data_IF_704226696839
#
_entry.id   IF_704226696839
#
_cell.length_a   1.000
_cell.length_b   1.000
_cell.length_c   1.000
_cell.angle_alpha   90.00
_cell.angle_beta   90.00
_cell.angle_gamma   90.00
#
_symmetry.space_group_name_H-M   'P 1'
#
loop_
_entity.id
_entity.type
_entity.pdbx_description
1 polymer ?
#
# COMPACT_ATOMS: atom_id res chain seq x y z
N UNK A 1 -19.23 -10.60 27.99
CA UNK A 1 -18.19 -10.29 28.07
C UNK A 1 -18.11 -8.77 27.91
N UNK A 2 -16.95 -7.75 28.50
CA UNK A 2 -16.74 -6.31 27.88
C UNK A 2 -16.70 -6.04 26.33
N UNK A 3 -17.14 -5.13 25.64
CA UNK A 3 -17.56 -4.84 24.78
C UNK A 3 -15.65 -5.26 23.91
N UNK A 4 -15.54 -6.12 22.80
CA UNK A 4 -14.72 -6.31 22.13
C UNK A 4 -14.25 -5.40 20.87
N UNK A 5 -15.66 -5.63 19.74
CA UNK A 5 -15.59 -5.35 18.66
C UNK A 5 -16.02 -3.76 18.50
N UNK A 6 -14.82 -3.05 17.87
CA UNK A 6 -15.58 -1.51 17.13
C UNK A 6 -16.48 -1.83 16.03
N UNK A 7 -17.74 -1.31 17.01
CA UNK A 7 -18.61 -1.43 15.60
C UNK A 7 -19.38 -0.43 14.69
N UNK A 8 -18.31 0.57 15.24
CA UNK A 8 -18.69 2.04 14.87
C UNK A 8 -18.06 2.62 13.44
N UNK A 9 -16.61 1.48 13.15
CA UNK A 9 -16.16 1.92 12.16
C UNK A 9 -16.08 0.64 11.08
N UNK A 10 -16.32 0.69 9.92
CA UNK A 10 -16.56 -0.59 9.04
C UNK A 10 -15.12 -1.00 8.95
N UNK A 11 -15.08 -2.27 8.62
CA UNK A 11 -13.58 -3.12 8.42
C UNK A 11 -14.25 -3.95 7.63
N UNK A 12 -12.68 -4.28 6.24
CA UNK A 12 -12.65 -5.10 5.16
C UNK A 12 -12.33 -6.08 5.58
N UNK A 13 -11.91 -6.91 7.16
CA UNK A 13 -11.77 -7.57 7.59
C UNK A 13 -12.80 -8.84 8.26
N UNK A 14 -14.37 -7.74 8.54
CA UNK A 14 -14.89 -8.15 8.89
C UNK A 14 -15.96 -8.83 7.64
N UNK A 15 -15.96 -10.40 8.06
CA UNK A 15 -16.44 -11.25 7.72
C UNK A 15 -17.99 -11.95 7.47
N UNK A 16 -18.72 -12.79 6.78
CA UNK A 16 -19.95 -13.35 7.23
C UNK A 16 -20.08 -13.51 8.26
N UNK A 17 -21.05 -13.52 8.62
CA UNK A 17 -21.23 -14.15 10.15
C UNK A 17 -20.61 -15.86 9.72
N UNK A 18 -19.72 -16.20 10.86
CA UNK A 18 -19.59 -17.73 10.78
C UNK A 18 -20.22 -18.78 12.01
N UNK A 19 -20.91 -20.32 12.16
CA UNK A 19 -21.10 -20.96 12.89
C UNK A 19 -20.25 -21.84 13.46
N UNK A 20 -20.33 -22.93 14.49
CA UNK A 20 -19.25 -23.37 15.29
C UNK A 20 -19.03 -24.66 13.74
N UNK A 21 -19.60 -25.31 12.96
CA UNK A 21 -19.36 -26.43 12.32
C UNK A 21 -18.61 -25.48 11.29
N UNK A 22 -18.76 -23.99 11.10
CA UNK A 22 -17.24 -23.28 10.32
C UNK A 22 -16.12 -23.42 11.11
N UNK A 23 -16.55 -23.04 12.23
CA UNK A 23 -15.17 -22.66 12.69
C UNK A 23 -14.25 -24.42 13.04
N UNK A 24 -15.03 -25.68 13.22
CA UNK A 24 -14.45 -26.81 13.30
C UNK A 24 -13.94 -27.01 12.07
N UNK A 25 -14.55 -26.79 10.92
CA UNK A 25 -13.91 -26.67 9.57
C UNK A 25 -12.76 -26.55 9.76
N UNK A 26 -12.43 -24.65 10.03
CA UNK A 26 -11.07 -23.84 10.02
C UNK A 26 -10.08 -25.00 10.72
N UNK A 27 -10.32 -25.44 11.86
CA UNK A 27 -10.04 -26.34 13.09
C UNK A 27 -9.61 -27.45 12.03
N UNK A 28 -10.22 -28.20 11.31
CA UNK A 28 -9.56 -29.42 10.30
C UNK A 28 -8.52 -29.03 9.17
N UNK A 29 -8.32 -27.58 8.53
CA UNK A 29 -7.88 -27.16 7.46
C UNK A 29 -6.91 -26.93 8.36
N UNK A 30 -6.75 -25.89 9.24
CA UNK A 30 -5.31 -25.77 9.92
C UNK A 30 -4.68 -26.66 10.52
N UNK A 31 -5.49 -27.42 11.09
CA UNK A 31 -4.63 -29.31 11.41
C UNK A 31 -4.39 -28.65 13.54
N UNK A 32 -5.33 -27.50 13.93
CA UNK A 32 -5.55 -26.90 15.05
C UNK A 32 -6.55 -27.02 16.06
N UNK A 33 -6.43 -27.06 17.02
CA UNK A 33 -7.60 -26.56 17.98
C UNK A 33 -7.34 -25.20 18.47
N UNK A 34 -8.06 -23.87 17.76
CA UNK A 34 -7.84 -22.82 18.15
C UNK A 34 -8.44 -22.32 18.91
N UNK A 35 -8.04 -21.13 20.41
CA UNK A 35 -8.32 -20.65 21.62
C UNK A 35 -9.99 -20.70 21.58
N UNK A 36 -10.58 -20.67 22.69
CA UNK A 36 -11.84 -21.41 23.18
C UNK A 36 -12.20 -19.58 23.39
N UNK A 37 -11.67 -18.46 23.74
CA UNK A 37 -11.83 -17.21 23.79
C UNK A 37 -12.09 -16.71 22.24
N UNK A 38 -11.25 -16.51 21.30
CA UNK A 38 -11.51 -16.67 19.82
C UNK A 38 -12.32 -17.69 19.43
N UNK A 39 -12.93 -18.55 19.58
CA UNK A 39 -14.15 -19.31 19.06
C UNK A 39 -15.07 -17.96 19.49
N UNK A 40 -15.08 -17.50 20.75
CA UNK A 40 -16.34 -16.96 21.47
C UNK A 40 -16.47 -15.58 20.48
N UNK A 41 -15.32 -14.87 20.13
CA UNK A 41 -15.01 -13.80 19.96
C UNK A 41 -15.70 -13.60 18.22
N UNK A 42 -15.27 -14.71 17.52
CA UNK A 42 -15.30 -15.39 15.88
C UNK A 42 -16.76 -15.61 15.96
N UNK A 43 -17.59 -16.27 17.06
CA UNK A 43 -18.97 -16.14 16.84
C UNK A 43 -20.35 -14.96 17.34
N UNK A 44 -19.70 -14.06 17.78
CA UNK A 44 -19.67 -12.55 17.80
C UNK A 44 -19.84 -12.00 16.51
N UNK A 45 -18.84 -11.98 16.26
CA UNK A 45 -18.26 -10.75 15.04
C UNK A 45 -17.08 -12.04 14.50
N UNK A 46 -17.08 -11.74 12.88
CA UNK A 46 -16.49 -12.99 12.54
C UNK A 46 -15.10 -11.83 11.53
N UNK A 47 -14.44 -11.40 12.86
CA UNK A 47 -13.42 -10.76 12.30
C UNK A 47 -13.68 -8.71 12.30
N UNK A 48 -12.70 -8.28 12.17
CA UNK A 48 -12.71 -6.77 11.90
C UNK A 48 -11.77 -6.06 12.86
N UNK A 49 -12.15 -4.65 13.29
CA UNK A 49 -11.22 -3.81 14.19
C UNK A 49 -11.88 -4.53 15.93
N UNK A 50 -10.89 -3.72 16.58
CA UNK A 50 -10.97 -4.08 17.69
C UNK A 50 -11.30 -2.69 18.53
N UNK A 51 -12.31 -2.54 19.79
CA UNK A 51 -12.08 -1.79 20.51
C UNK A 51 -10.48 -0.49 21.47
N UNK A 52 -9.78 -1.88 21.60
CA UNK A 52 -8.43 -1.43 22.19
C UNK A 52 -7.53 -1.89 20.60
N UNK A 53 -6.25 -0.90 20.39
CA UNK A 53 -5.25 -1.13 19.42
C UNK A 53 -4.37 -1.28 19.89
N UNK A 54 -3.89 -1.83 21.35
CA UNK A 54 -2.34 -2.08 21.75
C UNK A 54 -2.62 -3.32 22.62
N UNK A 55 -1.35 -3.65 22.61
CA UNK A 55 -0.92 -5.12 23.67
C UNK A 55 0.66 -4.96 24.09
N UNK A 56 0.81 -4.59 25.18
CA UNK A 56 2.18 -3.69 26.00
C UNK A 56 3.05 -4.99 25.96
N UNK A 57 4.69 -4.58 26.25
CA UNK A 57 5.63 -5.11 25.78
C UNK A 57 6.76 -4.41 26.61
N UNK A 58 7.64 -5.45 26.59
CA UNK A 58 9.08 -4.87 27.17
C UNK A 58 10.32 -4.74 26.08
N UNK A 59 10.20 -5.14 25.18
CA UNK A 59 11.00 -5.15 23.96
C UNK A 59 10.23 -4.42 23.02
N UNK A 60 11.47 -3.32 22.62
CA UNK A 60 11.28 -1.98 21.75
C UNK A 60 10.77 -2.82 20.37
N UNK A 61 10.15 -2.27 19.64
CA UNK A 61 9.78 -2.81 18.12
C UNK A 61 9.93 -1.09 17.43
N UNK A 62 9.02 -1.76 15.97
CA UNK A 62 9.11 -0.86 15.14
C UNK A 62 7.88 0.27 15.07
N UNK A 63 6.74 -0.21 16.00
CA UNK A 63 5.79 0.18 16.56
C UNK A 63 5.65 1.38 17.43
N UNK A 64 6.39 0.71 18.50
CA UNK A 64 6.84 1.59 19.53
C UNK A 64 7.53 0.74 20.93
N UNK A 65 8.05 1.75 21.80
CA UNK A 65 8.86 1.28 22.89
C UNK A 65 8.43 0.25 24.02
N UNK A 66 7.46 0.44 24.07
CA UNK A 66 6.34 -0.02 25.29
C UNK A 66 5.40 -1.06 25.02
N UNK A 67 4.76 -1.03 23.35
CA UNK A 67 3.60 -2.03 22.98
C UNK A 67 3.93 -2.59 21.65
N UNK A 68 3.11 -3.35 20.99
CA UNK A 68 2.67 -3.35 19.76
C UNK A 68 1.38 -3.32 19.43
N UNK A 69 1.33 -3.03 17.85
CA UNK A 69 -0.31 -2.87 17.39
C UNK A 69 -1.20 -3.89 17.78
N UNK A 70 -2.43 -3.32 18.00
CA UNK A 70 -3.18 -4.93 18.25
C UNK A 70 -4.79 -3.89 17.72
N UNK A 71 -5.13 -3.83 16.58
CA UNK A 71 -6.28 -2.94 15.95
C UNK A 71 -7.02 -3.76 15.53
N UNK A 72 -6.92 -5.15 15.27
CA UNK A 72 -7.87 -5.88 14.45
C UNK A 72 -7.83 -6.96 14.93
N UNK A 73 -8.68 -8.00 14.88
CA UNK A 73 -8.68 -9.20 14.82
C UNK A 73 -9.35 -10.19 13.49
N UNK A 74 -7.96 -10.73 12.80
CA UNK A 74 -8.73 -11.69 11.59
C UNK A 74 -10.00 -12.95 11.93
N UNK A 75 -10.66 -12.81 11.36
CA UNK A 75 -11.51 -13.52 11.04
C UNK A 75 -11.64 -14.86 10.60
N UNK A 76 -12.75 -15.98 10.36
CA UNK A 76 -12.92 -16.71 9.44
C UNK A 76 -13.24 -16.99 7.95
N UNK A 77 -12.56 -16.98 6.91
CA UNK A 77 -13.18 -16.15 5.99
C UNK A 77 -12.65 -17.40 4.61
N UNK A 78 -12.73 -17.62 3.04
CA UNK A 78 -11.99 -18.82 2.21
C UNK A 78 -11.45 -18.09 1.65
N UNK A 79 -10.21 -18.59 1.69
CA UNK A 79 -8.81 -17.84 0.94
C UNK A 79 -8.52 -16.39 1.38
N UNK A 80 -8.97 -16.14 2.68
CA UNK A 80 -8.82 -14.31 3.20
C UNK A 80 -9.00 -14.75 5.00
N UNK A 81 -8.78 -13.88 6.06
CA UNK A 81 -8.84 -14.21 7.46
C UNK A 81 -7.38 -15.21 7.73
N UNK A 82 -7.62 -15.57 9.20
CA UNK A 82 -6.72 -16.50 9.26
C UNK A 82 -6.68 -18.21 8.08
N UNK A 83 -7.35 -18.78 7.30
CA UNK A 83 -7.69 -19.29 6.58
C UNK A 83 -6.17 -19.32 5.26
N UNK A 84 -6.09 -17.49 5.13
CA UNK A 84 -4.63 -17.37 3.88
C UNK A 84 -3.17 -17.79 5.31
N UNK A 85 -3.16 -17.64 6.32
CA UNK A 85 -2.25 -18.31 7.15
C UNK A 85 -0.97 -19.04 6.10
N UNK A 86 -1.56 -19.84 5.82
CA UNK A 86 -0.04 -20.89 4.75
C UNK A 86 0.23 -19.68 3.77
N UNK A 87 -0.47 -19.42 3.06
CA UNK A 87 0.09 -18.48 2.09
C UNK A 87 0.62 -17.08 2.55
N UNK A 88 0.07 -16.54 3.56
CA UNK A 88 0.82 -15.10 3.61
C UNK A 88 2.42 -15.79 4.63
N UNK A 89 2.48 -16.70 5.25
CA UNK A 89 3.55 -17.59 5.91
C UNK A 89 4.67 -17.63 4.57
N UNK A 90 4.17 -18.46 3.30
CA UNK A 90 4.96 -18.51 1.97
C UNK A 90 5.62 -16.68 2.02
N UNK A 91 4.39 -16.10 1.39
CA UNK A 91 5.23 -14.77 0.97
C UNK A 91 5.69 -13.94 1.65
N UNK A 92 5.67 -14.28 3.24
CA UNK A 92 6.33 -13.18 4.17
C UNK A 92 7.69 -14.05 5.22
N UNK A 93 7.91 -15.07 4.65
CA UNK A 93 8.98 -16.18 4.86
C UNK A 93 8.51 -16.20 6.29
N UNK A 94 7.61 -16.40 6.91
CA UNK A 94 7.31 -16.86 8.44
C UNK A 94 7.77 -18.02 8.76
N UNK A 95 7.77 -18.15 9.42
CA UNK A 95 8.38 -19.89 10.36
C UNK A 95 6.63 -20.36 9.95
N UNK A 96 6.43 -22.01 9.54
CA UNK A 96 5.63 -22.67 9.32
C UNK A 96 5.31 -23.31 10.76
N UNK A 97 3.72 -23.44 10.91
CA UNK A 97 3.20 -23.60 11.91
C UNK A 97 2.45 -22.63 12.95
N UNK A 98 2.17 -21.45 11.90
CA UNK A 98 1.80 -20.15 12.77
C UNK A 98 0.19 -20.34 11.99
N UNK A 99 -0.68 -19.35 13.11
CA UNK A 99 -2.01 -18.93 12.36
C UNK A 99 -2.08 -17.55 12.65
N UNK A 100 -2.06 -16.65 11.45
CA UNK A 100 -1.86 -15.36 11.80
C UNK A 100 -3.10 -13.93 12.03
N UNK A 101 -3.10 -13.72 13.57
CA UNK A 101 -4.58 -13.30 13.78
C UNK A 101 -4.63 -11.59 13.66
N UNK A 102 -3.89 -10.73 13.36
CA UNK A 102 -3.36 -9.77 13.27
C UNK A 102 -2.03 -9.13 12.38
N UNK A 103 -1.98 -8.01 11.53
CA UNK A 103 -0.72 -7.69 10.87
C UNK A 103 -0.95 -7.52 9.42
N UNK A 104 -0.28 -6.95 9.11
CA UNK A 104 -0.34 -5.88 7.63
C UNK A 104 0.67 -6.79 6.49
N UNK A 105 1.23 -7.27 6.67
CA UNK A 105 2.92 -7.37 6.14
C UNK A 105 4.36 -6.53 6.45
N UNK A 106 3.82 -5.95 7.22
CA UNK A 106 5.39 -5.32 8.13
C UNK A 106 5.20 -6.13 9.30
N UNK A 107 4.27 -5.83 9.77
CA UNK A 107 4.22 -6.72 11.33
C UNK A 107 2.96 -7.92 11.41
N UNK A 108 3.52 -8.81 12.40
CA UNK A 108 2.71 -10.15 12.83
C UNK A 108 2.06 -10.39 14.28
N UNK A 109 1.21 -10.38 13.97
CA UNK A 109 0.75 -11.19 15.70
C UNK A 109 0.05 -12.95 15.22
N UNK A 110 0.83 -13.87 15.62
CA UNK A 110 0.26 -14.93 15.50
C UNK A 110 0.32 -15.86 16.68
N UNK A 111 -1.43 -17.09 16.50
CA UNK A 111 -1.13 -18.44 17.52
C UNK A 111 0.10 -19.22 17.00
N UNK A 112 1.01 -19.33 17.60
CA UNK A 112 2.25 -20.27 17.84
C UNK A 112 2.12 -22.01 18.19
N UNK A 113 1.48 -22.29 17.10
CA UNK A 113 1.78 -23.94 17.20
C UNK A 113 2.74 -24.86 16.37
N UNK A 114 3.72 -24.00 16.66
CA UNK A 114 5.53 -24.62 15.84
C UNK A 114 5.56 -25.95 17.29
N UNK A 115 5.11 -25.85 18.50
CA UNK A 115 5.42 -26.76 19.53
C UNK A 115 4.08 -27.20 20.44
N UNK A 116 2.98 -26.91 19.63
CA UNK A 116 1.56 -27.79 20.35
C UNK A 116 0.26 -27.27 19.12
N UNK A 117 -0.66 -28.18 19.48
CA UNK A 117 -1.73 -27.95 18.55
C UNK A 117 -3.01 -27.59 19.30
N UNK A 118 -2.82 -27.29 20.79
CA UNK A 118 -4.09 -26.38 21.23
C UNK A 118 -3.36 -25.65 22.34
N UNK A 119 -3.79 -24.59 23.04
CA UNK A 119 -3.07 -23.67 23.63
C UNK A 119 -1.43 -23.12 23.19
N UNK A 120 -1.67 -22.22 22.13
CA UNK A 120 -0.74 -21.97 21.71
C UNK A 120 0.06 -20.70 22.90
N UNK A 121 1.17 -20.14 22.83
CA UNK A 121 1.28 -18.74 23.18
C UNK A 121 0.77 -17.85 21.91
N UNK A 122 1.09 -16.69 21.90
CA UNK A 122 0.90 -15.67 20.59
C UNK A 122 2.55 -14.63 20.75
N UNK A 123 2.77 -14.74 19.52
CA UNK A 123 4.10 -14.52 18.94
C UNK A 123 3.61 -13.18 17.90
N UNK A 124 4.49 -12.38 18.30
CA UNK A 124 4.88 -11.21 17.39
C UNK A 124 6.09 -11.50 16.74
N UNK A 125 5.67 -10.71 15.03
CA UNK A 125 7.33 -10.52 14.35
C UNK A 125 6.77 -9.05 13.44
N UNK A 126 8.68 -8.88 13.71
CA UNK A 126 8.70 -7.58 13.00
C UNK A 126 9.77 -7.73 11.78
N UNK A 127 9.39 -7.81 10.38
CA UNK A 127 9.89 -8.04 9.54
C UNK A 127 10.75 -7.03 9.01
N UNK A 128 10.33 -6.01 9.32
CA UNK A 128 11.19 -4.51 9.33
C UNK A 128 12.66 -4.69 9.92
N UNK A 129 12.34 -4.53 11.21
CA UNK A 129 13.47 -4.85 12.36
C UNK A 129 13.78 -6.19 12.73
N UNK A 130 13.58 -7.35 11.30
CA UNK A 130 13.74 -8.59 12.37
C UNK A 130 13.88 -9.20 13.45
N UNK A 131 12.68 -8.81 13.60
CA UNK A 131 12.71 -8.89 14.81
C UNK A 131 11.52 -10.22 16.05
N UNK A 132 11.56 -10.87 16.64
CA UNK A 132 10.37 -11.93 16.73
C UNK A 132 10.83 -12.23 18.38
N UNK A 133 9.47 -12.44 19.14
CA UNK A 133 9.22 -12.72 20.37
C UNK A 133 7.71 -12.90 20.67
N UNK A 134 8.20 -14.11 21.82
CA UNK A 134 7.10 -14.39 22.42
C UNK A 134 5.78 -13.04 23.30
N UNK A 135 4.73 -12.81 22.63
CA UNK A 135 3.99 -11.88 23.20
C UNK A 135 3.06 -12.12 24.45
N UNK A 136 2.84 -13.48 24.34
CA UNK A 136 1.80 -13.81 25.26
C UNK A 136 1.63 -15.20 25.81
N UNK A 137 1.17 -15.78 26.82
CA UNK A 137 1.19 -16.98 27.39
C UNK A 137 0.01 -17.84 26.54
N UNK A 138 -1.21 -16.68 26.09
CA UNK A 138 -1.91 -17.54 25.92
C UNK A 138 -3.20 -16.60 24.97
N UNK A 139 -3.83 -16.67 24.18
CA UNK A 139 -4.73 -15.62 23.52
C UNK A 139 -5.96 -15.29 24.61
N UNK A 140 -5.88 -15.86 25.74
CA UNK A 140 -7.13 -14.91 26.74
C UNK A 140 -6.24 -14.01 27.01
N UNK A 141 -4.58 -14.31 27.44
CA UNK A 141 -3.77 -12.72 28.37
C UNK A 141 -3.82 -12.01 27.06
N UNK A 142 -3.58 -12.39 25.74
CA UNK A 142 -3.53 -11.34 24.66
C UNK A 142 -5.37 -10.38 25.06
N UNK A 143 -6.43 -11.30 25.01
CA UNK A 143 -7.55 -10.39 25.35
C UNK A 143 -7.68 -9.76 26.36
N UNK A 144 -7.09 -9.79 27.27
CA UNK A 144 -7.03 -9.26 28.73
C UNK A 144 -6.17 -8.21 28.95
N UNK A 145 -5.14 -8.05 28.28
CA UNK A 145 -3.99 -7.46 28.63
C UNK A 145 -3.97 -6.18 27.32
N UNK A 146 -5.26 -6.65 26.21
CA UNK A 146 -4.78 -5.27 25.33
C UNK A 146 -5.56 -3.90 25.96
N UNK A 147 -5.26 -3.19 25.40
CA UNK A 147 -5.74 -1.17 26.03
C UNK A 147 -5.68 -0.56 24.37
N UNK A 148 -6.42 0.84 25.15
CA UNK A 148 -5.85 1.77 23.88
C UNK A 148 -5.09 2.38 24.27
N UNK A 149 -3.78 2.26 23.21
CA UNK A 149 -2.70 3.13 22.60
C UNK A 149 -3.28 4.46 22.60
N UNK A 150 -3.09 5.95 23.44
CA UNK A 150 -3.00 7.24 22.19
C UNK A 150 -1.90 6.79 21.30
N UNK A 151 -2.33 6.79 19.96
CA UNK A 151 -1.14 6.75 18.69
C UNK A 151 -0.59 8.71 18.73
N UNK A 152 0.25 8.43 19.42
CA UNK A 152 0.81 9.87 19.67
C UNK A 152 1.00 9.94 17.78
N UNK A 153 -0.30 11.10 17.80
CA UNK A 153 -0.32 12.31 16.29
C UNK A 153 1.60 12.97 16.13
N UNK A 154 2.07 13.15 17.44
CA UNK A 154 3.33 13.46 17.55
C UNK A 154 4.57 12.53 16.87
N UNK A 155 4.34 11.57 16.28
CA UNK A 155 5.17 10.83 15.70
C UNK A 155 4.76 10.50 14.12
N UNK A 156 3.63 10.93 13.72
CA UNK A 156 3.93 11.48 11.98
C UNK A 156 3.88 12.52 11.89
N UNK A 157 4.85 13.30 10.83
CA UNK A 157 4.79 14.50 10.57
C UNK A 157 3.30 14.97 9.93
N UNK A 158 2.66 15.93 10.94
CA UNK A 158 1.56 16.72 10.31
C UNK A 158 1.14 17.08 8.77
N UNK A 159 0.21 16.97 8.08
CA UNK A 159 -0.16 17.24 7.03
C UNK A 159 0.36 18.37 6.47
N UNK A 160 0.49 19.88 7.37
CA UNK A 160 1.53 20.69 7.41
C UNK A 160 3.20 20.65 6.75
N UNK A 161 3.39 19.82 7.99
CA UNK A 161 4.75 19.13 7.71
C UNK A 161 4.79 18.09 6.39
N UNK A 162 4.24 17.34 6.53
CA UNK A 162 4.34 16.49 5.22
C UNK A 162 4.53 17.22 3.88
N UNK A 163 3.37 18.79 3.95
CA UNK A 163 3.11 19.18 2.49
C UNK A 163 4.59 20.05 2.22
N UNK A 164 4.91 20.34 3.34
CA UNK A 164 6.42 21.34 3.51
C UNK A 164 7.54 20.42 3.13
N UNK A 165 7.60 19.51 3.87
CA UNK A 165 9.25 18.65 3.19
C UNK A 165 8.74 18.24 1.45
N UNK A 166 7.25 17.67 1.52
CA UNK A 166 6.89 17.21 0.09
C UNK A 166 7.38 18.54 -1.18
N UNK A 167 6.78 19.44 -0.93
CA UNK A 167 7.43 21.14 -1.60
C UNK A 167 8.64 21.75 -1.67
N UNK A 168 9.31 21.29 -0.15
CA UNK A 168 10.67 21.24 -0.56
C UNK A 168 11.69 20.28 -1.46
N UNK A 169 11.31 18.86 -1.69
CA UNK A 169 11.66 17.99 -2.21
C UNK A 169 10.93 18.06 -3.88
N UNK A 170 10.10 18.60 -4.30
CA UNK A 170 8.98 18.64 -5.42
C UNK A 170 8.65 20.00 -6.07
N UNK A 171 9.76 20.90 -5.84
CA UNK A 171 9.94 22.31 -5.98
C UNK A 171 9.44 22.71 -7.97
N UNK A 172 8.52 23.29 -8.06
CA UNK A 172 8.29 23.74 -9.17
C UNK A 172 9.46 24.43 -9.68
N UNK A 173 9.75 23.69 -11.00
CA UNK A 173 11.01 23.83 -11.94
C UNK A 173 10.94 24.66 -13.31
N UNK A 174 11.40 25.78 -13.60
CA UNK A 174 11.48 26.64 -14.29
C UNK A 174 11.93 25.72 -15.54
N UNK A 175 11.62 26.46 -17.05
CA UNK A 175 11.79 26.34 -17.98
C UNK A 175 13.52 26.02 -18.33
N UNK A 176 14.46 26.65 -17.85
CA UNK A 176 16.26 26.96 -18.07
C UNK A 176 15.99 25.34 -17.12
N UNK A 177 15.31 24.74 -15.97
CA UNK A 177 15.76 24.18 -14.98
C UNK A 177 15.54 22.63 -15.71
N UNK A 178 14.56 22.99 -16.28
CA UNK A 178 14.27 21.34 -17.58
C UNK A 178 14.89 21.44 -18.16
N UNK A 179 15.67 22.25 -19.33
CA UNK A 179 16.49 22.21 -20.11
C UNK A 179 17.72 21.59 -19.31
N UNK A 180 18.38 21.95 -18.37
CA UNK A 180 19.72 21.70 -17.57
C UNK A 180 19.58 20.25 -17.15
N UNK A 181 18.19 19.83 -17.10
CA UNK A 181 17.79 18.47 -17.00
C UNK A 181 18.30 17.32 -17.88
N UNK A 182 17.72 17.42 -18.92
CA UNK A 182 18.04 17.38 -20.40
C UNK A 182 19.15 17.05 -20.55
N UNK A 183 19.95 17.95 -20.23
CA UNK A 183 21.46 17.98 -20.37
C UNK A 183 22.06 16.74 -19.56
N UNK A 184 22.13 16.52 -18.27
CA UNK A 184 22.48 15.36 -17.69
C UNK A 184 22.07 14.56 -18.06
N UNK A 185 21.35 14.00 -18.66
CA UNK A 185 20.88 12.41 -19.04
C UNK A 185 21.01 11.64 -17.34
N UNK A 186 19.98 12.11 -16.57
CA UNK A 186 20.54 11.27 -15.71
C UNK A 186 18.70 10.88 -15.33
N UNK A 187 18.08 9.68 -15.15
CA UNK A 187 16.80 9.25 -15.09
C UNK A 187 16.15 9.38 -13.70
N UNK A 188 17.12 9.86 -12.53
CA UNK A 188 16.88 10.49 -11.31
C UNK A 188 15.99 11.73 -11.50
N UNK A 189 17.12 12.36 -12.26
CA UNK A 189 16.55 14.02 -12.31
C UNK A 189 15.83 14.04 -13.51
N UNK A 190 15.61 12.98 -14.60
CA UNK A 190 14.33 13.17 -15.71
C UNK A 190 12.94 13.24 -14.91
N UNK A 191 13.23 12.07 -13.93
CA UNK A 191 11.34 12.14 -13.14
C UNK A 191 10.82 13.60 -12.68
N UNK A 192 11.84 14.21 -12.27
CA UNK A 192 11.63 15.94 -11.68
C UNK A 192 11.39 16.33 -12.32
N UNK A 193 11.17 16.28 -13.69
CA UNK A 193 10.32 17.32 -15.12
C UNK A 193 8.90 17.46 -14.82
N UNK A 194 8.12 15.91 -14.22
CA UNK A 194 7.15 16.29 -13.68
C UNK A 194 6.63 17.31 -12.46
N UNK A 195 7.51 17.73 -12.28
CA UNK A 195 7.69 19.03 -11.20
C UNK A 195 7.52 20.56 -11.64
N UNK A 196 7.67 20.28 -13.54
CA UNK A 196 7.72 21.86 -13.97
C UNK A 196 6.45 22.32 -14.26
N UNK A 197 6.67 23.57 -13.90
CA UNK A 197 5.69 24.73 -13.23
C UNK A 197 4.82 25.31 -15.04
N UNK A 198 3.38 24.77 -14.86
CA UNK A 198 2.77 24.78 -15.72
C UNK A 198 1.53 26.35 -15.22
N UNK A 199 1.63 27.16 -15.41
CA UNK A 199 0.76 28.16 -15.80
C UNK A 199 -0.10 28.93 -16.80
N UNK A 200 0.04 28.51 -17.77
CA UNK A 200 -0.81 28.14 -19.22
C UNK A 200 -0.46 27.51 -19.79
N UNK A 201 -1.72 27.53 -21.42
CA UNK A 201 -1.30 26.27 -22.02
C UNK A 201 -0.07 26.09 -22.98
N UNK A 202 0.42 27.09 -23.20
CA UNK A 202 1.71 27.86 -24.04
C UNK A 202 3.05 26.99 -22.90
N UNK A 203 3.01 26.74 -21.89
CA UNK A 203 3.87 26.01 -20.89
C UNK A 203 3.39 24.75 -21.39
N UNK A 204 2.46 24.02 -21.52
CA UNK A 204 2.38 22.51 -22.04
C UNK A 204 2.33 22.13 -23.00
N UNK A 205 2.66 23.19 -24.21
CA UNK A 205 2.97 23.55 -25.34
C UNK A 205 4.60 22.66 -25.30
N UNK A 206 5.35 24.33 -24.74
CA UNK A 206 6.31 23.95 -24.91
C UNK A 206 6.98 22.84 -23.97
N UNK A 207 6.49 21.88 -22.88
CA UNK A 207 7.25 20.83 -22.13
C UNK A 207 6.98 19.90 -23.08
N UNK A 208 6.05 19.74 -23.69
CA UNK A 208 5.66 18.60 -25.12
C UNK A 208 6.79 18.22 -25.86
N UNK A 209 6.85 19.47 -26.80
CA UNK A 209 7.72 19.69 -27.51
C UNK A 209 9.32 19.02 -27.05
N UNK A 210 9.71 20.21 -26.14
CA UNK A 210 10.59 19.31 -25.02
C UNK A 210 11.02 18.17 -24.80
N UNK A 211 10.22 17.34 -24.30
CA UNK A 211 10.01 16.00 -24.11
C UNK A 211 10.14 15.51 -25.46
N UNK A 212 9.11 15.40 -26.30
CA UNK A 212 9.36 14.63 -27.77
C UNK A 212 10.68 14.46 -28.51
N UNK A 213 11.12 16.02 -28.19
CA UNK A 213 12.88 16.44 -29.06
C UNK A 213 13.41 15.70 -28.06
N UNK A 214 13.57 15.28 -26.86
CA UNK A 214 14.89 14.49 -26.00
C UNK A 214 14.17 12.88 -26.36
N UNK A 215 13.00 12.53 -26.20
CA UNK A 215 12.85 10.73 -26.73
C UNK A 215 13.47 10.77 -27.87
N UNK A 216 13.15 11.77 -28.82
CA UNK A 216 13.28 11.18 -30.17
C UNK A 216 15.29 11.23 -30.58
N UNK A 217 15.45 12.07 -29.50
CA UNK A 217 17.38 12.04 -29.32
C UNK A 217 17.90 11.25 -28.65
N UNK A 218 17.08 9.83 -28.48
CA UNK A 218 17.99 8.50 -26.93
C UNK A 218 17.33 7.66 -27.63
N UNK A 219 17.94 6.37 -27.42
CA UNK A 219 17.33 5.34 -27.52
C UNK A 219 17.36 4.17 -26.29
N UNK A 220 18.19 5.18 -25.27
CA UNK A 220 17.97 3.89 -23.57
C UNK A 220 16.60 3.78 -23.55
N UNK A 221 16.26 2.83 -22.96
CA UNK A 221 14.62 2.37 -22.66
C UNK A 221 14.28 3.07 -21.48
N UNK A 222 15.14 3.03 -20.35
CA UNK A 222 15.15 3.26 -19.01
C UNK A 222 14.70 5.56 -19.21
N UNK A 223 15.84 5.97 -19.48
CA UNK A 223 15.60 7.23 -20.07
C UNK A 223 14.36 7.93 -21.00
N UNK A 224 14.26 7.00 -21.72
CA UNK A 224 12.79 6.80 -22.81
C UNK A 224 11.69 6.51 -21.68
N UNK A 225 11.53 5.61 -21.43
CA UNK A 225 9.85 5.74 -19.97
C UNK A 225 10.28 6.91 -18.77
N UNK A 226 11.46 7.26 -18.20
CA UNK A 226 11.19 8.28 -17.35
C UNK A 226 10.86 9.69 -18.09
N UNK A 227 11.17 9.95 -19.20
CA UNK A 227 10.58 11.04 -19.95
C UNK A 227 9.14 10.86 -20.35
N UNK A 228 8.74 9.95 -20.45
CA UNK A 228 7.36 9.31 -21.15
C UNK A 228 6.54 9.37 -19.38
N UNK A 229 6.95 9.06 -18.46
CA UNK A 229 6.09 9.08 -17.48
C UNK A 229 6.10 10.56 -16.96
N UNK A 230 6.71 10.98 -16.94
CA UNK A 230 7.24 12.92 -16.78
C UNK A 230 6.01 13.79 -17.33
N UNK A 231 5.87 13.63 -18.75
CA UNK A 231 4.78 13.85 -19.39
C UNK A 231 3.44 13.84 -19.38
N UNK A 232 3.41 11.95 -19.16
CA UNK A 232 2.05 11.74 -18.54
C UNK A 232 1.86 12.36 -17.18
N UNK A 233 2.35 12.85 -16.24
CA UNK A 233 2.05 13.11 -15.03
C UNK A 233 1.94 14.33 -15.36
N UNK A 234 2.44 15.45 -15.93
CA UNK A 234 2.01 17.00 -16.10
C UNK A 234 1.06 16.83 -17.27
N UNK A 235 0.60 15.73 -17.80
CA UNK A 235 -0.78 16.22 -18.76
C UNK A 235 -2.16 15.60 -17.92
N UNK A 236 -2.18 14.44 -16.58
CA UNK A 236 -3.35 14.37 -15.79
C UNK A 236 -3.61 15.28 -14.82
N UNK A 237 -1.88 16.40 -14.50
CA UNK A 237 -2.38 17.25 -13.47
C UNK A 237 -3.59 18.38 -14.58
N UNK A 238 -3.05 18.49 -15.62
CA UNK A 238 -3.10 19.81 -16.42
C UNK A 238 -4.74 19.36 -17.01
N UNK A 239 -5.16 18.07 -17.31
CA UNK A 239 -6.27 17.28 -18.36
C UNK A 239 -7.14 18.48 -18.44
N UNK A 240 -7.62 19.29 -17.38
CA UNK A 240 -8.78 20.06 -17.83
C UNK A 240 -8.33 21.31 -18.12
N UNK A 241 -7.23 21.78 -18.25
CA UNK A 241 -6.68 23.07 -19.18
C UNK A 241 -6.72 22.49 -20.88
N UNK A 242 -5.98 21.21 -20.64
CA UNK A 242 -5.55 20.70 -22.33
C UNK A 242 -6.87 20.02 -22.55
N UNK A 243 -7.99 20.02 -22.39
CA UNK A 243 -8.93 19.15 -23.35
C UNK A 243 -10.19 21.06 -23.36
N UNK A 244 -9.49 21.60 -22.92
CA UNK A 244 -10.11 22.99 -23.59
C UNK A 244 -9.52 23.70 -24.71
N UNK A 245 -8.15 23.11 -25.09
CA UNK A 245 -7.47 23.53 -26.23
C UNK A 245 -6.96 22.37 -27.27
N UNK A 246 -8.21 22.15 -28.57
CA UNK A 246 -8.07 21.27 -29.13
C UNK A 246 -7.03 20.60 -29.95
N UNK A 247 -5.92 22.23 -29.89
CA UNK A 247 -5.06 21.81 -30.82
C UNK A 247 -3.76 20.73 -29.95
N UNK A 248 -4.11 20.81 -28.52
CA UNK A 248 -3.04 20.17 -27.34
C UNK A 248 -3.35 19.05 -27.61
N UNK A 249 -4.86 18.94 -27.60
CA UNK A 249 -5.76 17.41 -27.86
C UNK A 249 -5.39 16.53 -28.56
N UNK A 250 -4.81 17.20 -30.18
CA UNK A 250 -4.80 16.45 -31.26
C UNK A 250 -3.17 16.04 -31.11
N UNK A 251 -2.55 17.06 -30.55
CA UNK A 251 -0.89 16.64 -30.66
C UNK A 251 -0.91 15.69 -28.75
N UNK A 252 -1.87 15.47 -28.50
CA UNK A 252 -1.53 14.88 -27.34
C UNK A 252 -2.20 12.78 -27.66
N UNK A 253 -2.86 13.03 -28.71
CA UNK A 253 -3.56 12.06 -29.41
C UNK A 253 -2.62 11.75 -30.15
N UNK A 254 -1.60 12.08 -31.38
CA UNK A 254 -0.81 11.94 -31.78
C UNK A 254 0.73 11.23 -30.98
N UNK A 255 0.87 12.18 -30.16
CA UNK A 255 1.57 11.27 -29.51
C UNK A 255 1.25 9.97 -28.44
N UNK A 256 0.27 9.70 -28.11
CA UNK A 256 0.11 8.66 -27.51
C UNK A 256 -0.50 7.04 -28.56
N UNK A 257 -0.39 7.90 -29.89
CA UNK A 257 -0.35 6.84 -30.98
C UNK A 257 0.59 6.72 -30.96
N UNK A 258 2.10 7.40 -31.03
CA UNK A 258 3.38 7.37 -31.44
C UNK A 258 3.80 6.33 -30.17
N UNK A 259 3.58 6.64 -29.14
CA UNK A 259 4.34 5.66 -27.89
C UNK A 259 3.41 3.82 -27.76
N UNK A 260 2.13 3.91 -28.40
CA UNK A 260 1.42 2.93 -28.72
C UNK A 260 2.02 1.65 -29.78
N UNK A 261 3.15 2.46 -30.33
CA UNK A 261 3.91 1.72 -31.35
C UNK A 261 5.25 1.32 -30.97
N UNK A 262 5.85 1.62 -29.73
CA UNK A 262 6.69 1.28 -29.17
C UNK A 262 7.01 -0.01 -28.99
N UNK A 263 7.98 -0.77 -28.67
CA UNK A 263 8.57 -1.66 -28.11
C UNK A 263 8.18 -1.86 -26.61
N UNK A 264 8.39 -0.80 -25.96
CA UNK A 264 8.30 -0.78 -24.70
C UNK A 264 7.15 -1.24 -24.04
N UNK A 265 7.10 -1.72 -23.19
CA UNK A 265 6.02 -2.26 -22.56
C UNK A 265 5.38 -0.91 -21.71
N UNK A 266 6.37 -0.44 -21.01
CA UNK A 266 5.70 1.24 -19.86
C UNK A 266 4.81 2.29 -21.35
N UNK A 267 5.46 2.13 -22.71
CA UNK A 267 4.98 3.26 -22.86
C UNK A 267 3.78 2.81 -23.47
N UNK A 268 3.27 1.75 -23.78
CA UNK A 268 2.13 1.44 -24.01
C UNK A 268 1.16 1.70 -22.74
N UNK A 269 1.58 1.57 -21.45
CA UNK A 269 0.76 2.22 -20.52
C UNK A 269 0.51 3.58 -20.74
N UNK A 270 1.41 4.37 -20.94
CA UNK A 270 1.31 5.72 -21.06
C UNK A 270 0.31 5.84 -22.20
N UNK A 271 0.22 5.61 -23.13
CA UNK A 271 -0.32 6.00 -24.41
C UNK A 271 -1.96 5.59 -23.84
N UNK A 272 -2.07 4.56 -23.07
CA UNK A 272 -3.29 4.06 -22.41
C UNK A 272 -4.11 5.09 -21.84
N UNK A 273 -3.00 5.39 -20.64
CA UNK A 273 -3.71 6.68 -19.81
C UNK A 273 -4.03 7.58 -20.75
N UNK A 274 -3.30 8.25 -21.46
CA UNK A 274 -3.73 9.73 -22.59
C UNK A 274 -4.80 9.17 -23.44
N UNK A 275 -5.02 8.07 -23.68
CA UNK A 275 -6.43 7.96 -24.32
C UNK A 275 -7.65 7.58 -23.45
N UNK A 276 -7.51 7.24 -22.23
CA UNK A 276 -8.43 7.23 -21.34
C UNK A 276 -9.10 8.58 -20.80
N UNK A 277 -7.73 9.32 -20.47
CA UNK A 277 -8.06 10.90 -20.21
C UNK A 277 -8.51 11.17 -21.35
N UNK A 278 -8.53 11.48 -22.51
CA UNK A 278 -9.25 12.05 -23.55
C UNK A 278 -9.86 11.32 -24.14
N UNK A 279 -10.77 10.44 -23.88
CA UNK A 279 -11.60 9.51 -24.51
C UNK A 279 -11.74 9.53 -26.36
N UNK A 280 -10.37 8.50 -26.17
CA UNK A 280 -10.44 7.99 -27.86
C UNK A 280 -9.56 6.58 -28.00
N UNK A 281 -10.10 6.03 -29.06
CA UNK A 281 -9.44 4.67 -29.15
C UNK A 281 -7.83 4.51 -29.95
N UNK A 282 -7.02 4.18 -28.85
CA UNK A 282 -5.58 3.51 -29.44
C UNK A 282 -6.22 2.58 -30.76
N UNK A 283 -5.37 2.78 -32.02
CA UNK A 283 -5.46 1.73 -32.86
C UNK A 283 -4.08 0.23 -32.52
N UNK A 284 -4.58 -0.87 -32.58
CA UNK A 284 -4.01 -2.38 -32.99
C UNK A 284 -3.21 -2.20 -33.52
#
# INVERSE_FOLDING_TARGET
MKPFWDTDIESEETFKKINEKGIVKAEKKLGVTLPDTYKKLILEQNGGYTLHNAFPTDQPNGWAEDHVSFDHLRGIAKNEGIMDSDYLIEEWELPEGLVLICGDGHTWIALDYRETKEHPPVHYFDLEYETDFKLADSFDELIAGHYTAEDSEEDGMSDEEWQAEYEKQNKPLSKEEVKDIFITKDPEQLSKIANFQVEQIDDVKWIFSEVETYMNSIQDEEMLTNAGWAINTIFILNEEMIKQHADVVEHARRFAEHLNQSEIDEMHDIAINISIALEFDLEE
#
